data_IF_239793427918
#
_entry.id   IF_239793427918
#
_cell.length_a   1.000
_cell.length_b   1.000
_cell.length_c   1.000
_cell.angle_alpha   90.00
_cell.angle_beta   90.00
_cell.angle_gamma   90.00
#
_symmetry.space_group_name_H-M   'P 1'
#
loop_
_entity.id
_entity.type
_entity.pdbx_description
1 polymer ?
#
# COMPACT_ATOMS: atom_id res chain seq x y z
N UNK A 1 60.26 1.61 -30.14
CA UNK A 1 59.92 1.12 -29.25
C UNK A 1 59.02 2.08 -28.63
N UNK A 2 58.99 3.55 -28.80
CA UNK A 2 58.01 4.46 -28.31
C UNK A 2 56.77 4.42 -28.83
N UNK A 3 56.00 3.71 -29.89
CA UNK A 3 55.11 3.63 -30.38
C UNK A 3 53.78 2.30 -29.33
N UNK A 4 54.53 1.66 -29.09
CA UNK A 4 53.90 0.36 -28.21
C UNK A 4 53.96 1.15 -26.66
N UNK A 5 54.54 1.69 -26.11
CA UNK A 5 54.79 2.74 -24.86
C UNK A 5 53.26 3.47 -24.85
N UNK A 6 53.15 4.42 -25.94
CA UNK A 6 52.04 5.39 -25.84
C UNK A 6 51.10 4.52 -26.11
N UNK A 7 50.64 3.12 -26.36
CA UNK A 7 49.40 2.90 -26.88
C UNK A 7 48.95 1.97 -25.36
N UNK A 8 49.98 1.43 -24.28
CA UNK A 8 49.71 0.67 -23.49
C UNK A 8 49.32 2.15 -22.15
N UNK A 9 49.69 2.89 -22.24
CA UNK A 9 49.16 4.60 -21.42
C UNK A 9 48.06 4.62 -21.53
N UNK A 10 47.68 4.74 -22.80
CA UNK A 10 46.08 5.00 -23.18
C UNK A 10 45.22 3.89 -23.04
N UNK A 11 45.58 2.58 -22.94
CA UNK A 11 45.30 1.53 -22.55
C UNK A 11 44.33 1.32 -21.09
N UNK A 12 45.86 1.80 -20.13
CA UNK A 12 45.58 1.93 -19.07
C UNK A 12 44.63 3.15 -18.23
N UNK A 13 44.70 4.41 -19.28
CA UNK A 13 43.96 5.67 -18.27
C UNK A 13 42.29 5.08 -19.12
N UNK A 14 41.96 4.55 -20.27
CA UNK A 14 40.47 3.72 -20.45
C UNK A 14 40.18 3.38 -19.30
N UNK A 15 41.55 1.97 -18.93
CA UNK A 15 40.89 1.21 -18.10
C UNK A 15 40.77 1.84 -16.57
N UNK A 16 40.86 2.88 -15.95
CA UNK A 16 41.13 3.29 -14.91
C UNK A 16 39.77 4.71 -15.09
N UNK A 17 39.53 5.27 -16.15
CA UNK A 17 38.35 5.66 -16.00
C UNK A 17 36.87 4.92 -15.97
N UNK A 18 37.20 3.50 -17.18
CA UNK A 18 36.11 2.90 -16.89
C UNK A 18 35.97 2.25 -15.84
N UNK A 19 36.92 2.14 -15.00
CA UNK A 19 36.58 1.69 -13.54
C UNK A 19 36.08 2.57 -12.54
N UNK A 20 36.36 3.85 -12.69
CA UNK A 20 36.31 5.09 -11.88
C UNK A 20 34.86 5.04 -12.29
N UNK A 21 34.07 5.08 -13.89
CA UNK A 21 32.77 5.09 -13.95
C UNK A 21 32.07 3.52 -13.49
N UNK A 22 32.51 2.50 -13.27
CA UNK A 22 31.69 1.82 -12.69
C UNK A 22 31.62 1.81 -10.68
N UNK A 23 32.59 3.13 -10.65
CA UNK A 23 32.69 3.34 -9.29
C UNK A 23 31.59 4.67 -8.89
N UNK A 24 30.87 5.12 -10.21
CA UNK A 24 30.00 6.36 -9.88
C UNK A 24 29.15 5.99 -9.16
N UNK A 25 28.93 5.98 -7.80
CA UNK A 25 27.33 5.07 -6.47
C UNK A 25 26.03 6.04 -7.14
N UNK A 26 25.39 5.20 -7.71
CA UNK A 26 23.95 5.43 -7.43
C UNK A 26 23.02 4.92 -9.22
N UNK A 27 24.09 4.87 -9.88
CA UNK A 27 23.10 4.14 -11.25
C UNK A 27 23.50 2.71 -11.64
N UNK A 28 23.61 2.15 -10.45
CA UNK A 28 23.94 0.66 -10.82
C UNK A 28 22.23 -0.23 -10.92
N UNK A 29 22.44 -1.20 -11.41
CA UNK A 29 21.03 -1.85 -11.37
C UNK A 29 20.11 -2.61 -9.74
N UNK A 30 21.66 -3.15 -9.25
CA UNK A 30 21.60 -3.31 -7.75
C UNK A 30 21.08 -2.52 -6.77
N UNK A 31 21.65 -0.84 -7.01
CA UNK A 31 21.38 0.17 -6.15
C UNK A 31 19.65 0.58 -6.25
N UNK A 32 19.43 0.66 -7.49
CA UNK A 32 18.50 1.17 -7.82
C UNK A 32 17.35 0.18 -7.51
N UNK A 33 17.68 -1.50 -7.58
CA UNK A 33 16.27 -1.92 -6.61
C UNK A 33 16.53 -2.57 -5.53
N UNK A 34 17.38 -1.61 -4.86
CA UNK A 34 17.66 -1.83 -3.28
C UNK A 34 16.79 -0.90 -3.28
N UNK A 35 17.01 0.77 -3.58
CA UNK A 35 16.14 1.52 -2.83
C UNK A 35 14.72 1.99 -3.41
N UNK A 36 14.20 1.16 -4.83
CA UNK A 36 13.10 1.47 -5.30
C UNK A 36 12.35 -0.27 -4.88
N UNK A 37 11.16 0.51 -3.77
CA UNK A 37 10.62 -0.87 -2.91
C UNK A 37 8.89 -0.56 -4.07
N UNK A 38 8.68 -2.02 -4.23
CA UNK A 38 7.47 -2.19 -4.94
C UNK A 38 6.26 -2.44 -3.95
N UNK A 39 5.19 -2.43 -3.83
CA UNK A 39 4.16 -3.04 -3.36
C UNK A 39 2.60 -2.71 -4.31
N UNK A 40 1.48 -3.35 -4.01
CA UNK A 40 0.26 -4.02 -4.06
C UNK A 40 -0.53 -2.92 -3.61
N UNK A 41 -1.16 -1.99 -4.68
CA UNK A 41 -2.01 -0.58 -4.27
C UNK A 41 -3.21 -1.98 -3.18
N UNK A 42 -3.61 -1.60 -2.26
CA UNK A 42 -4.75 -2.32 -1.60
C UNK A 42 -5.48 -1.02 -1.21
N UNK A 43 -6.97 -1.65 -0.76
CA UNK A 43 -7.75 -0.63 -0.11
C UNK A 43 -8.63 -1.61 0.95
N UNK A 44 -8.64 -1.10 1.97
CA UNK A 44 -9.29 -1.94 3.31
C UNK A 44 -10.86 -2.02 3.19
N UNK A 45 -11.52 -3.06 3.33
CA UNK A 45 -12.94 -3.76 3.34
C UNK A 45 -13.23 -4.00 4.19
N UNK A 46 -14.06 -3.39 4.91
CA UNK A 46 -14.94 -3.52 6.28
C UNK A 46 -16.21 -3.81 5.99
N UNK A 47 -16.04 -5.14 7.08
CA UNK A 47 -17.67 -6.05 6.87
C UNK A 47 -18.89 -4.68 8.12
N UNK A 48 -19.79 -4.13 7.50
CA UNK A 48 -20.43 -3.69 8.96
C UNK A 48 -21.36 -4.41 9.15
N UNK A 49 -21.61 -5.13 10.38
CA UNK A 49 -22.13 -5.72 11.25
C UNK A 49 -23.43 -5.00 12.36
N UNK A 50 -24.62 -5.79 11.84
CA UNK A 50 -25.40 -5.33 13.37
C UNK A 50 -24.99 -5.75 14.61
N UNK A 51 -24.78 -5.00 15.42
CA UNK A 51 -24.28 -4.78 16.78
C UNK A 51 -25.45 -5.45 18.01
N UNK A 52 -26.71 -5.11 17.60
CA UNK A 52 -27.96 -5.70 18.85
C UNK A 52 -28.28 -7.12 18.62
N UNK A 53 -28.82 -7.45 19.53
CA UNK A 53 -29.54 -8.88 20.07
C UNK A 53 -30.39 -9.85 18.76
N UNK A 54 -31.01 -8.58 18.28
CA UNK A 54 -32.27 -9.36 16.92
C UNK A 54 -33.34 -8.50 16.52
N UNK A 55 -33.72 -8.48 15.63
CA UNK A 55 -34.57 -6.74 14.77
C UNK A 55 -34.00 -7.54 13.22
N UNK A 56 -35.80 -6.78 12.44
CA UNK A 56 -35.80 -7.05 11.39
C UNK A 56 -35.24 -5.43 10.77
N UNK A 57 -35.15 -5.72 9.26
CA UNK A 57 -34.52 -4.86 8.60
C UNK A 57 -35.97 -4.14 8.11
N UNK A 58 -36.19 -2.45 8.37
CA UNK A 58 -37.35 -2.03 7.85
C UNK A 58 -36.91 -0.99 6.39
N UNK A 59 -36.01 -0.78 6.26
CA UNK A 59 -35.31 0.13 5.04
C UNK A 59 -33.62 -0.22 4.97
N UNK A 60 -33.47 -0.22 3.68
CA UNK A 60 -31.97 -0.46 3.27
C UNK A 60 -31.89 0.88 2.47
N UNK A 61 -31.22 2.02 2.94
CA UNK A 61 -30.84 3.32 2.24
C UNK A 61 -29.91 3.48 1.63
N UNK A 62 -28.71 1.99 1.32
CA UNK A 62 -27.87 2.03 0.34
C UNK A 62 -27.93 0.88 -0.56
N UNK A 63 -27.47 1.56 -1.72
CA UNK A 63 -27.24 0.62 -2.95
C UNK A 63 -25.62 0.10 -3.21
N UNK A 64 -25.58 -1.06 -3.59
CA UNK A 64 -24.12 -1.68 -4.32
C UNK A 64 -23.59 -0.70 -5.35
N UNK A 65 -22.74 -0.45 -5.24
CA UNK A 65 -21.75 0.54 -5.52
C UNK A 65 -21.83 2.09 -5.22
N UNK A 66 -22.65 2.64 -4.41
CA UNK A 66 -22.98 3.63 -3.80
C UNK A 66 -21.57 4.32 -2.98
N UNK A 67 -21.19 5.27 -2.86
CA UNK A 67 -20.46 5.53 -2.52
C UNK A 67 -20.85 6.75 -0.90
N UNK A 68 -20.28 6.28 0.44
CA UNK A 68 -20.90 6.61 1.79
C UNK A 68 -19.45 7.46 2.08
N UNK A 69 -20.15 8.47 3.23
CA UNK A 69 -19.77 9.09 4.06
C UNK A 69 -19.52 7.96 5.63
N UNK A 70 -18.65 8.60 6.34
CA UNK A 70 -18.66 7.95 7.78
C UNK A 70 -19.48 8.97 8.28
N UNK A 71 -20.75 7.84 8.81
CA UNK A 71 -21.82 8.32 9.98
C UNK A 71 -22.96 8.27 8.84
N UNK A 72 -22.86 8.03 7.55
CA UNK A 72 -24.30 8.02 6.57
C UNK A 72 -24.82 6.94 7.18
N UNK A 73 -26.07 7.17 7.50
CA UNK A 73 -27.17 5.60 7.75
C UNK A 73 -27.32 4.73 6.21
N UNK A 74 -26.84 3.79 6.70
CA UNK A 74 -27.19 2.44 5.23
C UNK A 74 -28.33 1.57 5.83
N UNK A 75 -28.35 1.30 6.92
CA UNK A 75 -30.09 0.38 7.11
C UNK A 75 -30.41 1.38 8.62
N UNK A 76 -32.20 1.02 8.16
CA UNK A 76 -32.33 1.17 9.62
C UNK A 76 -33.63 -0.51 9.98
N UNK A 77 -32.96 -0.26 11.46
CA UNK A 77 -33.36 -1.96 11.99
C UNK A 77 -34.44 -1.42 12.63
N UNK A 78 -35.83 -2.11 13.06
CA UNK A 78 -36.66 -2.36 14.26
C UNK A 78 -35.48 -3.10 15.18
N UNK A 79 -35.43 -3.21 16.35
CA UNK A 79 -35.11 -4.34 17.45
C UNK A 79 -36.48 -5.02 17.80
N UNK A 80 -35.98 -6.28 18.28
CA UNK A 80 -37.05 -7.26 18.76
C UNK A 80 -37.72 -6.24 19.94
N UNK A 81 -37.11 -5.70 20.73
CA UNK A 81 -37.50 -4.68 21.92
C UNK A 81 -38.53 -3.16 21.40
N UNK A 82 -38.56 -3.36 19.76
CA UNK A 82 -39.56 -1.96 19.38
C UNK A 82 -38.53 -0.75 19.66
N UNK A 83 -36.83 -0.88 19.57
CA UNK A 83 -36.59 0.38 19.22
C UNK A 83 -35.75 0.32 18.10
N UNK A 84 -35.99 1.66 16.92
CA UNK A 84 -35.60 1.92 15.72
C UNK A 84 -33.89 2.09 15.99
N UNK A 85 -33.18 1.28 15.40
CA UNK A 85 -31.65 1.62 15.39
C UNK A 85 -31.06 1.66 14.00
N UNK A 86 -30.31 2.72 13.66
CA UNK A 86 -29.41 3.45 12.39
C UNK A 86 -28.27 2.41 12.57
N UNK A 87 -27.92 1.99 11.36
CA UNK A 87 -26.89 1.32 11.39
C UNK A 87 -25.87 2.29 9.96
N UNK A 88 -24.82 2.99 10.57
CA UNK A 88 -23.86 4.04 9.76
C UNK A 88 -22.93 3.47 9.15
N UNK A 89 -22.23 4.06 8.27
CA UNK A 89 -21.31 3.45 7.49
C UNK A 89 -19.62 3.97 8.64
N UNK A 90 -18.93 3.64 8.65
CA UNK A 90 -18.00 3.65 9.96
C UNK A 90 -16.96 4.33 9.28
N UNK A 91 -16.38 4.05 7.84
CA UNK A 91 -15.68 4.69 7.11
C UNK A 91 -16.25 5.42 5.85
N UNK A 92 -15.58 6.70 5.40
CA UNK A 92 -15.57 6.72 3.88
C UNK A 92 -15.17 5.49 2.81
N UNK A 93 -16.06 5.43 1.80
CA UNK A 93 -15.74 4.38 0.96
C UNK A 93 -17.00 4.19 -0.05
N UNK A 94 -16.43 2.84 -0.66
CA UNK A 94 -18.01 2.33 -1.43
C UNK A 94 -18.60 1.12 -1.12
N UNK A 95 -19.63 1.09 -1.48
CA UNK A 95 -20.19 -0.15 -0.53
C UNK A 95 -20.29 -1.29 -1.92
N UNK A 96 -19.52 -2.32 -1.72
CA UNK A 96 -19.06 -3.58 -2.24
C UNK A 96 -19.82 -4.77 -2.10
N UNK A 97 -20.37 -5.06 -1.32
CA UNK A 97 -21.90 -6.10 -1.17
C UNK A 97 -23.03 -5.41 0.14
N UNK A 98 -24.07 -5.97 -0.61
CA UNK A 98 -25.10 -6.08 0.39
C UNK A 98 -25.42 -7.19 0.73
N UNK A 99 -25.54 -8.01 2.29
CA UNK A 99 -25.69 -9.04 2.46
C UNK A 99 -27.30 -9.50 3.35
N UNK A 100 -28.19 -8.40 3.03
CA UNK A 100 -29.24 -8.37 4.11
C UNK A 100 -30.13 -6.99 3.26
N UNK A 101 -31.71 -7.60 2.91
CA UNK A 101 -32.29 -7.33 2.83
C UNK A 101 -33.63 -6.78 3.28
N UNK A 102 -34.48 -5.41 2.72
CA UNK A 102 -35.19 -5.07 3.96
C UNK A 102 -36.86 -6.21 4.05
N UNK A 103 -37.15 -6.40 5.14
CA UNK A 103 -37.93 -7.15 5.59
C UNK A 103 -37.21 -8.49 6.60
N UNK A 104 -36.15 -8.69 6.19
CA UNK A 104 -35.01 -9.79 6.42
C UNK A 104 -35.20 -9.70 8.22
N UNK A 105 -35.07 -10.69 9.13
CA UNK A 105 -34.58 -11.11 9.89
C UNK A 105 -32.99 -11.13 10.40
N UNK A 106 -32.78 -10.16 11.57
CA UNK A 106 -31.30 -10.16 11.84
C UNK A 106 -30.71 -10.67 13.00
N UNK A 107 -29.99 -11.75 13.42
CA UNK A 107 -29.15 -11.90 14.97
C UNK A 107 -27.67 -10.91 15.20
N UNK A 108 -27.73 -11.05 15.94
CA UNK A 108 -26.44 -10.58 16.63
C UNK A 108 -24.58 -10.77 15.66
N UNK A 109 -24.47 -9.65 15.11
CA UNK A 109 -23.39 -10.28 14.29
C UNK A 109 -23.49 -10.43 12.99
N UNK A 110 -24.53 -10.48 12.84
CA UNK A 110 -24.92 -11.09 10.95
C UNK A 110 -23.95 -9.50 10.16
N UNK A 111 -23.73 -9.93 9.15
CA UNK A 111 -23.30 -9.07 7.86
C UNK A 111 -24.45 -8.45 7.48
N UNK A 112 -24.30 -7.27 7.08
CA UNK A 112 -25.31 -6.05 6.55
C UNK A 112 -24.99 -5.74 4.70
N UNK A 113 -23.18 -5.24 5.34
CA UNK A 113 -23.07 -5.01 4.07
C UNK A 113 -21.25 -4.92 3.87
N UNK A 114 -20.94 -4.87 2.86
CA UNK A 114 -19.30 -4.85 3.03
C UNK A 114 -18.98 -3.14 2.78
N UNK A 115 -18.04 -2.45 2.73
CA UNK A 115 -17.50 -0.89 2.77
C UNK A 115 -16.67 -1.47 2.02
N UNK A 116 -15.77 -0.81 0.97
CA UNK A 116 -14.61 -0.63 0.66
C UNK A 116 -14.12 0.73 1.20
N UNK A 117 -12.82 1.09 1.69
CA UNK A 117 -12.68 2.08 2.24
C UNK A 117 -12.31 2.82 1.10
N UNK A 118 -12.81 4.38 1.09
CA UNK A 118 -11.71 4.99 0.00
C UNK A 118 -10.41 5.60 -0.36
N UNK A 119 -9.66 5.28 0.94
CA UNK A 119 -8.42 5.13 0.54
C UNK A 119 -7.23 4.41 0.66
N UNK A 120 -6.41 4.30 -0.20
CA UNK A 120 -5.81 3.37 -0.26
C UNK A 120 -4.39 3.19 0.23
N UNK A 121 -3.74 2.12 0.19
CA UNK A 121 -2.06 2.08 1.13
C UNK A 121 -1.94 0.77 0.32
N UNK A 122 -0.41 0.77 0.43
CA UNK A 122 0.84 -0.15 -0.07
C UNK A 122 1.66 -0.53 1.12
N UNK A 123 2.09 -1.55 1.02
CA UNK A 123 2.28 -2.26 2.19
C UNK A 123 4.06 -2.77 1.41
N UNK A 124 5.28 -1.68 1.61
CA UNK A 124 6.39 -2.32 1.24
C UNK A 124 7.50 -2.61 2.41
N UNK A 125 8.26 -3.44 1.72
CA UNK A 125 9.41 -4.40 2.70
C UNK A 125 10.65 -3.63 2.52
N UNK A 126 11.52 -2.92 4.10
CA UNK A 126 11.96 -1.76 4.13
C UNK A 126 13.10 -2.50 5.16
N UNK A 127 14.56 -2.44 4.53
CA UNK A 127 15.56 -2.98 5.38
C UNK A 127 15.79 -2.69 6.78
N UNK A 128 16.36 -2.97 7.52
CA UNK A 128 16.69 -2.07 8.85
C UNK A 128 17.94 -1.14 8.52
N UNK A 129 18.32 -1.38 8.02
CA UNK A 129 19.49 -0.14 7.51
C UNK A 129 18.67 1.04 7.01
N UNK A 130 17.36 0.82 6.29
CA UNK A 130 16.91 1.52 5.12
C UNK A 130 15.64 2.29 6.55
N UNK A 131 15.78 1.87 7.58
CA UNK A 131 14.19 1.84 8.16
C UNK A 131 14.19 3.37 8.85
N UNK A 132 15.72 3.60 9.70
CA UNK A 132 15.91 5.20 9.91
C UNK A 132 15.70 6.35 9.10
N UNK A 133 15.39 5.67 7.83
CA UNK A 133 15.46 6.97 6.72
C UNK A 133 13.72 7.35 6.87
N UNK A 134 13.10 6.50 7.46
CA UNK A 134 11.42 6.71 7.21
C UNK A 134 11.19 6.81 8.60
N UNK A 135 10.02 8.03 8.66
CA UNK A 135 9.43 8.30 9.87
C UNK A 135 7.56 8.27 10.05
N UNK A 136 7.05 8.15 10.90
CA UNK A 136 5.59 8.05 10.75
C UNK A 136 5.10 9.50 10.30
N UNK A 137 3.86 9.80 9.46
CA UNK A 137 3.43 10.59 8.90
C UNK A 137 4.31 11.43 7.84
N UNK A 138 5.29 11.30 7.99
CA UNK A 138 6.67 11.42 6.20
C UNK A 138 5.65 11.52 5.30
N UNK A 139 6.08 12.36 4.25
CA UNK A 139 5.47 12.47 2.77
C UNK A 139 6.35 11.76 1.99
N UNK A 140 5.85 11.13 1.20
CA UNK A 140 6.57 9.82 0.56
C UNK A 140 5.89 10.47 -0.83
N UNK A 141 6.84 9.87 -2.35
CA UNK A 141 6.08 10.15 -3.67
C UNK A 141 6.26 8.41 -3.98
N UNK A 142 4.91 8.16 -4.54
CA UNK A 142 4.54 6.86 -4.97
C UNK A 142 4.08 6.51 -6.40
N UNK A 143 5.23 6.12 -7.11
CA UNK A 143 5.05 5.65 -8.90
C UNK A 143 4.16 4.97 -8.82
N UNK A 144 3.43 4.96 -10.40
CA UNK A 144 2.81 3.88 -10.57
C UNK A 144 3.26 4.00 -12.13
N UNK A 145 4.06 3.03 -12.75
CA UNK A 145 4.29 2.58 -13.80
C UNK A 145 3.44 2.37 -14.73
N UNK A 146 2.09 2.32 -14.83
CA UNK A 146 0.66 1.73 -15.94
C UNK A 146 0.44 2.94 -15.44
N UNK A 147 0.30 4.29 -15.15
CA UNK A 147 -0.56 4.92 -15.21
C UNK A 147 -0.02 6.16 -16.14
N UNK A 148 -0.94 6.29 -17.58
CA UNK A 148 -0.96 7.28 -18.12
C UNK A 148 -0.05 8.58 -18.12
N UNK A 149 -0.56 9.09 -17.06
CA UNK A 149 0.09 10.33 -16.67
C UNK A 149 1.15 9.68 -15.23
N UNK A 150 2.27 10.07 -15.72
CA UNK A 150 3.62 10.33 -14.81
C UNK A 150 4.10 10.80 -13.89
N UNK A 151 2.52 11.33 -13.12
CA UNK A 151 2.86 12.15 -11.87
C UNK A 151 2.94 11.14 -10.74
N UNK A 152 3.77 11.19 -9.45
CA UNK A 152 4.26 11.04 -8.69
C UNK A 152 2.25 11.32 -7.58
N UNK A 153 1.87 10.01 -6.89
CA UNK A 153 0.98 10.30 -6.11
C UNK A 153 1.59 10.50 -4.71
N UNK A 154 1.01 11.43 -4.51
CA UNK A 154 1.70 11.48 -2.66
C UNK A 154 1.38 10.77 -1.85
N UNK A 155 1.90 10.18 -0.95
CA UNK A 155 1.58 9.23 -0.08
C UNK A 155 2.38 9.66 1.59
N UNK A 156 1.91 8.84 2.19
CA UNK A 156 2.09 9.30 3.59
C UNK A 156 2.25 7.66 4.48
N UNK A 157 3.80 7.96 5.23
CA UNK A 157 3.52 6.42 5.86
C UNK A 157 2.84 6.36 7.26
N UNK A 158 1.71 5.37 7.08
CA UNK A 158 1.33 5.47 8.03
C UNK A 158 1.01 4.26 8.82
N UNK A 159 2.02 3.39 8.50
CA UNK A 159 2.96 2.65 9.84
C UNK A 159 4.06 2.20 9.53
N UNK A 160 4.44 1.93 10.48
CA UNK A 160 6.35 0.79 10.84
C UNK A 160 5.53 -0.23 11.90
N UNK A 161 5.81 -1.18 11.20
CA UNK A 161 5.93 -2.93 11.67
C UNK A 161 7.10 -2.54 13.19
N UNK A 162 6.49 -2.69 14.18
CA UNK A 162 7.38 -2.79 15.19
C UNK A 162 8.39 -4.00 15.57
N UNK A 163 8.19 -4.81 14.68
CA UNK A 163 9.18 -5.75 14.72
C UNK A 163 9.62 -6.37 13.17
N UNK A 164 10.57 -6.73 12.79
CA UNK A 164 10.69 -7.09 11.42
C UNK A 164 10.41 -8.43 11.01
N UNK A 165 9.62 -8.45 10.23
CA UNK A 165 9.10 -9.47 9.55
C UNK A 165 10.21 -10.51 8.90
N UNK A 166 10.56 -11.55 8.92
CA UNK A 166 10.66 -12.52 8.49
C UNK A 166 9.99 -12.99 7.49
N UNK A 167 10.15 -12.31 6.02
CA UNK A 167 9.49 -12.98 4.74
C UNK A 167 10.00 -14.10 4.63
N UNK A 168 9.35 -15.14 4.50
CA UNK A 168 9.58 -16.57 4.30
C UNK A 168 9.36 -16.25 2.45
N UNK A 169 10.94 -15.82 1.57
CA UNK A 169 10.90 -15.81 1.11
C UNK A 169 11.34 -17.17 0.23
N UNK A 170 10.40 -17.72 -0.25
CA UNK A 170 10.58 -18.88 -1.28
C UNK A 170 11.60 -19.08 -2.17
N UNK A 171 12.63 -19.36 -1.95
CA UNK A 171 14.03 -20.16 -2.71
C UNK A 171 14.59 -19.24 -4.24
N UNK A 172 16.07 -19.17 -3.95
CA UNK A 172 17.17 -19.39 -4.47
C UNK A 172 17.87 -18.01 -5.52
N UNK A 173 18.50 -16.97 -5.18
CA UNK A 173 19.57 -17.40 -5.78
C UNK A 173 21.14 -17.18 -4.66
N UNK A 174 21.73 -17.75 -4.52
CA UNK A 174 23.29 -17.41 -3.84
C UNK A 174 23.52 -17.30 -2.52
N UNK A 175 24.81 -18.61 -2.10
CA UNK A 175 25.63 -18.66 -1.10
C UNK A 175 26.17 -17.17 -0.41
N UNK A 176 25.18 -16.94 0.64
CA UNK A 176 25.82 -15.75 1.64
C UNK A 176 24.81 -14.45 1.86
N UNK A 177 23.82 -14.16 1.63
CA UNK A 177 23.02 -13.26 1.52
C UNK A 177 22.40 -13.28 3.27
N UNK A 178 22.89 -12.42 3.70
CA UNK A 178 23.02 -12.58 5.09
C UNK A 178 21.17 -12.33 5.29
N UNK A 179 20.69 -13.36 6.43
CA UNK A 179 19.69 -12.98 7.46
C UNK A 179 19.05 -11.31 7.51
N UNK A 180 18.48 -11.38 6.11
CA UNK A 180 18.04 -9.30 6.20
C UNK A 180 16.70 -9.48 7.09
N UNK A 181 16.46 -8.61 8.03
CA UNK A 181 15.72 -8.07 8.92
C UNK A 181 14.70 -7.37 7.73
N UNK A 182 13.81 -7.42 7.38
CA UNK A 182 12.73 -6.41 6.73
C UNK A 182 11.92 -6.43 8.03
N UNK A 183 11.11 -4.98 7.37
CA UNK A 183 10.12 -4.10 8.24
C UNK A 183 9.03 -4.02 7.41
N UNK A 184 7.75 -4.06 8.02
CA UNK A 184 6.89 -3.94 6.71
C UNK A 184 6.50 -2.54 7.25
N UNK A 185 6.31 -1.76 5.77
CA UNK A 185 5.95 -0.09 6.34
C UNK A 185 4.91 0.20 5.14
N UNK A 186 3.76 0.53 5.97
CA UNK A 186 2.68 1.01 4.93
C UNK A 186 2.78 2.64 4.51
N UNK A 187 2.22 2.74 3.38
CA UNK A 187 2.47 4.40 2.73
C UNK A 187 0.66 4.22 2.62
N UNK A 188 0.17 4.86 2.93
CA UNK A 188 -1.10 5.50 2.55
C UNK A 188 -1.46 6.39 1.94
N UNK A 189 -2.60 6.10 0.64
CA UNK A 189 -2.38 7.45 -0.27
C UNK A 189 -3.83 7.71 -0.83
N UNK A 190 -4.00 9.19 -1.40
CA UNK A 190 -5.18 9.48 -1.25
C UNK A 190 -6.02 8.80 -2.19
N UNK A 191 -7.42 8.62 -2.63
CA UNK A 191 -7.97 8.08 -4.04
C UNK A 191 -7.65 9.04 -5.03
N UNK A 192 -7.61 8.67 -6.05
CA UNK A 192 -7.61 9.16 -7.69
C UNK A 192 -8.19 8.51 -8.25
N UNK A 193 -9.12 9.19 -9.13
CA UNK A 193 -9.59 8.19 -10.28
C UNK A 193 -8.72 7.28 -11.31
N UNK A 194 -7.68 7.55 -11.48
CA UNK A 194 -6.60 6.73 -12.32
C UNK A 194 -6.42 5.45 -11.39
N UNK A 195 -6.30 5.92 -10.15
CA UNK A 195 -5.68 4.67 -9.64
C UNK A 195 -6.87 3.62 -8.63
N UNK A 196 -6.73 2.22 -9.20
CA UNK A 196 -7.30 0.75 -8.57
C UNK A 196 -6.61 0.02 -7.98
N UNK A 197 -7.22 -0.85 -6.81
CA UNK A 197 -6.50 -1.61 -6.16
C UNK A 197 -6.41 -2.82 -7.17
N UNK A 198 -5.06 -3.26 -7.01
CA UNK A 198 -4.44 -4.27 -7.34
C UNK A 198 -2.96 -3.48 -8.55
N UNK A 199 -3.40 -2.07 -8.53
CA UNK A 199 -2.00 -1.75 -9.56
C UNK A 199 -0.58 -1.98 -8.50
N UNK A 200 0.29 -1.80 -9.25
CA UNK A 200 1.59 -1.74 -8.76
C UNK A 200 2.02 -0.50 -8.44
N UNK A 201 2.62 -0.14 -6.99
CA UNK A 201 3.02 1.11 -6.45
C UNK A 201 4.65 0.69 -6.29
N UNK A 202 5.19 1.90 -6.55
CA UNK A 202 6.73 1.90 -6.37
C UNK A 202 6.98 2.85 -5.79
N UNK A 203 7.67 3.10 -4.31
CA UNK A 203 8.19 3.90 -3.75
C UNK A 203 9.74 3.97 -3.96
N UNK A 204 10.08 4.85 -3.75
CA UNK A 204 11.59 5.32 -4.03
C UNK A 204 12.47 6.08 -2.89
N UNK A 205 13.03 5.12 -2.04
CA UNK A 205 13.50 6.17 -0.88
C UNK A 205 14.30 6.85 -0.46
N UNK A 206 15.52 7.09 -1.75
CA UNK A 206 16.49 7.88 -2.07
C UNK A 206 15.65 9.46 -2.28
N UNK A 207 14.37 9.36 -2.78
CA UNK A 207 13.51 10.84 -3.03
C UNK A 207 12.83 10.90 -1.82
N UNK A 208 13.05 10.42 -0.54
CA UNK A 208 12.17 10.47 0.74
C UNK A 208 12.92 11.51 1.59
N UNK A 209 12.39 12.81 1.77
CA UNK A 209 13.43 14.19 1.96
C UNK A 209 13.84 13.82 3.74
N UNK A 210 14.80 14.11 4.17
CA UNK A 210 15.09 13.94 5.44
C UNK A 210 14.63 15.29 6.45
#
# INVERSE_FOLDING_TARGET
>A
MKVKTSIYLILAVILIAGGSLLAIKGRDAVTQAENRKQGILESEQTAVRFGGNSGKIIEVAAALGDTVKKGDSLFKIQTAEGSDVEVVAPEDGLITKIAAGAGEELAQGMPLAVVQKAAYYTDIYVQESQIQKLQLNQSVKVHFPNVKKQEDAEGVISSIAAAPQFASLRMSREKGQADLSMYLVRVAIASDAQLMPGMTAEVDLDEVAH
#
